data_IF_030230669518
#
_entry.id   IF_030230669518
#
_cell.length_a   1.000
_cell.length_b   1.000
_cell.length_c   1.000
_cell.angle_alpha   90.00
_cell.angle_beta   90.00
_cell.angle_gamma   90.00
#
_symmetry.space_group_name_H-M   'P 1'
#
loop_
_entity.id
_entity.type
_entity.pdbx_description
1 polymer ?
#
# COMPACT_ATOMS: atom_id res chain seq x y z
N UNK A 1 -0.91 -19.01 21.72
CA UNK A 1 -2.73 -18.60 21.35
C UNK A 1 -1.77 -19.10 19.56
N UNK A 2 -1.87 -20.16 19.32
CA UNK A 2 -1.97 -20.16 17.69
C UNK A 2 -3.20 -20.10 16.55
N UNK A 3 -3.44 -18.58 16.86
CA UNK A 3 -4.20 -18.23 15.60
C UNK A 3 -3.45 -18.55 14.51
N UNK A 4 -4.48 -19.09 13.58
CA UNK A 4 -4.25 -19.00 12.24
C UNK A 4 -3.66 -17.88 11.38
N UNK A 5 -2.40 -18.37 10.89
CA UNK A 5 -1.52 -17.24 9.83
C UNK A 5 -2.54 -16.95 8.68
N UNK A 6 -2.81 -15.90 9.20
CA UNK A 6 -3.26 -15.43 7.65
C UNK A 6 -2.68 -14.87 7.15
N UNK A 7 -3.30 -14.22 5.95
CA UNK A 7 -2.11 -13.56 4.21
C UNK A 7 -2.98 -12.22 4.16
N UNK A 8 -2.11 -11.22 4.92
CA UNK A 8 -2.94 -9.94 4.31
C UNK A 8 -2.07 -9.33 3.32
N UNK A 9 -3.00 -8.35 2.72
CA UNK A 9 -1.91 -7.53 1.54
C UNK A 9 -2.60 -6.27 1.75
N UNK A 10 -1.30 -5.36 2.03
CA UNK A 10 -1.94 -3.80 2.26
C UNK A 10 -1.14 -3.39 0.86
N UNK A 11 -1.92 -2.21 0.97
CA UNK A 11 -1.73 -0.98 -0.60
C UNK A 11 -1.72 -0.25 0.10
N UNK A 12 -0.63 0.93 -0.02
CA UNK A 12 -0.49 2.15 0.73
C UNK A 12 0.79 3.36 -0.28
N UNK A 13 0.31 4.36 -0.16
CA UNK A 13 1.58 5.43 -0.83
C UNK A 13 3.04 4.72 0.54
N UNK A 14 4.04 5.40 0.06
CA UNK A 14 5.45 5.29 0.95
C UNK A 14 4.97 5.98 2.15
N UNK A 15 5.40 5.51 3.40
CA UNK A 15 5.13 5.95 4.85
C UNK A 15 3.36 5.64 5.21
N UNK A 16 3.74 6.13 6.37
CA UNK A 16 1.92 6.23 6.83
C UNK A 16 1.50 5.21 7.67
N UNK A 17 0.59 5.01 7.68
CA UNK A 17 -0.54 3.92 8.53
C UNK A 17 -0.24 2.68 8.10
N UNK A 18 -0.20 2.92 6.31
CA UNK A 18 0.09 1.58 5.52
C UNK A 18 1.33 0.70 6.11
N UNK A 19 2.50 1.73 6.48
CA UNK A 19 4.27 0.42 6.71
C UNK A 19 3.43 -0.26 8.16
N UNK A 20 3.11 1.04 9.39
CA UNK A 20 3.24 0.20 10.33
C UNK A 20 2.08 -0.65 10.42
N UNK A 21 0.60 -0.85 9.90
CA UNK A 21 0.27 -1.72 9.37
C UNK A 21 0.68 -3.21 8.93
N UNK A 22 1.48 -3.10 7.55
CA UNK A 22 2.45 -4.02 7.20
C UNK A 22 3.02 -4.89 8.19
N UNK A 23 3.89 -3.91 8.67
CA UNK A 23 4.83 -4.37 9.63
C UNK A 23 4.80 -5.08 10.96
N UNK A 24 3.46 -4.53 11.69
CA UNK A 24 2.64 -5.19 12.71
C UNK A 24 2.07 -6.09 12.66
N UNK A 25 1.66 -6.13 11.41
CA UNK A 25 0.82 -7.70 11.21
C UNK A 25 1.77 -8.60 11.09
N UNK A 26 2.95 -8.18 10.31
CA UNK A 26 3.68 -9.44 10.30
C UNK A 26 4.80 -9.47 11.61
N UNK A 27 4.77 -9.16 12.77
CA UNK A 27 4.67 -8.59 13.84
C UNK A 27 4.18 -9.64 14.51
N UNK A 28 3.17 -9.90 14.31
CA UNK A 28 1.65 -10.55 14.95
C UNK A 28 1.68 -12.37 14.28
N UNK A 29 2.84 -12.39 13.56
CA UNK A 29 2.73 -13.95 12.71
C UNK A 29 2.24 -13.46 11.83
N UNK A 30 1.67 -13.49 10.84
CA UNK A 30 1.09 -13.43 9.45
C UNK A 30 1.95 -12.94 8.46
N UNK A 31 1.41 -13.52 7.35
CA UNK A 31 2.16 -13.28 6.14
C UNK A 31 1.89 -11.90 5.45
N UNK A 32 2.15 -11.29 5.29
CA UNK A 32 1.82 -9.89 4.46
C UNK A 32 2.82 -9.44 3.12
N UNK A 33 1.69 -9.06 2.22
CA UNK A 33 2.20 -9.28 0.87
C UNK A 33 2.47 -7.10 1.07
N UNK A 34 2.99 -6.59 0.52
CA UNK A 34 2.94 -4.86 1.45
C UNK A 34 3.24 -4.17 -0.69
N UNK A 35 2.02 -3.90 -1.15
CA UNK A 35 1.61 -3.28 -2.39
C UNK A 35 2.08 -1.67 -2.22
N UNK A 36 3.30 -0.79 -2.56
CA UNK A 36 3.45 0.59 -2.39
C UNK A 36 3.15 1.14 -3.82
N UNK A 37 2.42 1.96 -3.24
CA UNK A 37 2.24 3.04 -4.69
C UNK A 37 2.99 4.50 -4.41
N UNK A 38 3.84 4.76 -5.44
CA UNK A 38 4.62 6.08 -5.59
C UNK A 38 4.14 7.10 -6.87
N UNK A 39 4.33 8.28 -5.88
CA UNK A 39 3.87 9.15 -7.13
C UNK A 39 4.58 8.54 -8.29
N UNK A 40 4.60 9.44 -9.58
CA UNK A 40 5.05 9.97 -10.38
C UNK A 40 6.61 9.81 -10.51
N UNK A 41 7.61 9.12 -11.38
CA UNK A 41 9.15 9.86 -11.19
C UNK A 41 9.55 9.87 -9.56
N UNK A 42 8.64 9.89 -8.54
CA UNK A 42 9.20 9.45 -7.13
C UNK A 42 10.03 7.96 -7.12
N UNK A 43 11.31 8.15 -6.31
CA UNK A 43 11.97 6.71 -5.93
C UNK A 43 12.13 6.82 -4.55
N UNK A 44 10.45 6.47 -3.87
CA UNK A 44 10.63 6.34 -2.43
C UNK A 44 11.15 4.65 -2.45
N UNK A 45 11.89 5.16 -1.50
CA UNK A 45 12.62 3.68 -0.91
C UNK A 45 12.10 3.12 0.22
N UNK A 46 11.33 2.53 0.23
CA UNK A 46 10.86 1.81 1.54
C UNK A 46 11.83 1.10 2.12
N UNK A 47 12.44 1.34 3.64
CA UNK A 47 13.61 0.55 4.38
C UNK A 47 12.77 0.44 5.37
N UNK A 48 13.04 -1.24 5.53
CA UNK A 48 12.56 -1.44 7.23
C UNK A 48 14.01 -2.03 8.06
N UNK A 49 13.62 -1.20 8.78
CA UNK A 49 14.81 -1.40 10.18
C UNK A 49 15.26 -3.06 10.43
N UNK A 50 16.48 -3.91 10.51
CA UNK A 50 16.95 -5.08 11.08
C UNK A 50 15.97 -5.74 11.99
N UNK A 51 15.86 -4.50 13.48
CA UNK A 51 15.42 -4.93 14.36
C UNK A 51 13.89 -5.38 14.46
N UNK A 52 13.13 -4.31 12.93
CA UNK A 52 11.81 -5.09 12.85
C UNK A 52 11.81 -6.58 12.11
N UNK A 53 12.48 -6.66 11.17
CA UNK A 53 12.63 -7.85 10.39
C UNK A 53 13.07 -8.74 11.35
N UNK A 54 14.20 -8.60 12.18
CA UNK A 54 14.18 -9.75 13.17
C UNK A 54 12.86 -10.18 14.14
N UNK A 55 12.00 -9.30 14.36
CA UNK A 55 10.84 -9.39 15.16
C UNK A 55 9.82 -10.07 14.62
N UNK A 56 9.39 -9.71 13.06
CA UNK A 56 8.72 -10.60 12.35
C UNK A 56 9.27 -11.92 11.97
N UNK A 57 10.66 -12.37 12.00
CA UNK A 57 11.18 -13.29 11.40
C UNK A 57 10.93 -14.39 13.33
N UNK A 58 11.07 -13.96 14.11
CA UNK A 58 10.60 -14.16 15.78
C UNK A 58 8.63 -14.10 15.94
N UNK A 59 8.78 -14.38 15.02
CA UNK A 59 7.26 -13.96 15.50
C UNK A 59 6.42 -15.13 14.49
N UNK A 60 7.20 -15.60 13.43
CA UNK A 60 6.56 -16.34 12.28
C UNK A 60 5.85 -15.83 11.10
N UNK A 61 5.89 -14.38 11.23
CA UNK A 61 5.27 -13.85 10.11
C UNK A 61 6.61 -13.26 8.75
N UNK A 62 6.10 -12.47 7.87
CA UNK A 62 6.91 -11.81 6.98
C UNK A 62 5.92 -11.26 6.07
N UNK A 63 6.92 -10.52 5.48
CA UNK A 63 6.56 -9.14 4.97
C UNK A 63 7.37 -9.64 3.21
N UNK A 64 6.31 -9.38 2.33
CA UNK A 64 7.11 -8.88 1.24
C UNK A 64 6.77 -7.54 0.17
N UNK A 65 7.70 -7.65 -0.05
CA UNK A 65 7.11 -6.06 -0.72
C UNK A 65 7.37 -5.76 -2.36
N UNK A 66 6.39 -5.27 -2.72
CA UNK A 66 6.20 -4.76 -4.26
C UNK A 66 5.96 -3.16 -4.51
N UNK A 67 6.01 -2.76 -5.63
CA UNK A 67 5.27 -1.35 -5.99
C UNK A 67 5.24 -1.15 -7.60
N UNK A 68 4.43 -0.07 -7.37
CA UNK A 68 4.24 0.49 -8.66
C UNK A 68 4.33 2.06 -9.13
N UNK A 69 4.41 2.52 -9.86
CA UNK A 69 4.24 4.21 -10.11
C UNK A 69 2.87 4.59 -10.04
N UNK A 70 1.96 5.18 -9.62
CA UNK A 70 0.63 6.09 -9.91
C UNK A 70 0.17 6.02 -11.09
N UNK A 71 1.17 6.16 -12.04
CA UNK A 71 0.74 7.00 -13.54
C UNK A 71 0.32 5.71 -14.22
N UNK A 72 1.12 4.40 -14.23
CA UNK A 72 1.20 3.45 -15.01
C UNK A 72 0.09 2.06 -14.41
N UNK A 73 -0.76 2.65 -13.26
CA UNK A 73 -1.56 2.03 -12.22
C UNK A 73 -3.48 2.89 -12.91
N UNK A 74 -2.96 3.76 -13.38
CA UNK A 74 -4.26 5.07 -14.09
C UNK A 74 -4.33 4.95 -15.40
N UNK A 75 -3.36 4.10 -15.78
CA UNK A 75 -3.52 3.87 -17.56
C UNK A 75 -4.61 2.45 -17.66
N UNK A 76 -5.44 2.28 -18.84
CA UNK A 76 -6.36 1.27 -19.20
C UNK A 76 -5.55 -0.34 -19.17
N UNK A 77 -6.32 -1.03 -18.61
CA UNK A 77 -5.89 -2.14 -18.53
C UNK A 77 -5.50 -2.90 -19.56
N UNK A 78 -5.86 -2.90 -20.61
CA UNK A 78 -5.43 -3.34 -22.00
C UNK A 78 -3.77 -2.59 -22.55
N UNK A 79 -2.97 -1.71 -21.51
CA UNK A 79 -2.39 -0.77 -22.32
C UNK A 79 -1.16 -1.59 -21.75
N UNK A 80 0.41 -2.60 -22.72
CA UNK A 80 1.26 -2.88 -22.28
C UNK A 80 2.34 -1.97 -21.21
N UNK A 81 2.27 -1.26 -20.92
CA UNK A 81 2.53 -0.42 -19.54
C UNK A 81 1.94 -0.01 -18.10
N UNK A 82 0.62 -0.51 -18.31
CA UNK A 82 -0.21 -1.07 -17.16
C UNK A 82 0.43 -2.13 -16.18
N UNK A 83 0.16 -1.45 -14.99
CA UNK A 83 0.54 -1.89 -13.91
C UNK A 83 -0.47 -2.95 -13.11
N UNK A 84 -2.06 -2.43 -13.68
CA UNK A 84 -2.85 -3.09 -12.59
C UNK A 84 -2.95 -4.47 -12.77
N UNK A 85 -2.75 -5.54 -13.89
CA UNK A 85 -2.87 -6.50 -14.07
C UNK A 85 -1.81 -7.56 -13.24
N UNK A 86 -0.72 -6.94 -13.08
CA UNK A 86 0.17 -7.27 -12.40
C UNK A 86 -0.14 -7.33 -10.85
N UNK A 87 -0.68 -5.92 -10.69
CA UNK A 87 -1.24 -6.42 -8.79
C UNK A 87 -2.05 -7.43 -8.51
N UNK A 88 -2.93 -7.71 -9.39
CA UNK A 88 -3.88 -8.81 -9.06
C UNK A 88 -2.66 -9.88 -8.59
N UNK A 89 -1.90 -10.05 -9.66
CA UNK A 89 -1.34 -11.47 -9.99
C UNK A 89 0.05 -12.08 -8.80
N UNK A 90 0.39 -10.35 -8.57
CA UNK A 90 1.18 -10.93 -7.46
C UNK A 90 0.69 -10.01 -6.01
N UNK A 91 -0.57 -9.34 -6.00
CA UNK A 91 -1.30 -9.51 -4.59
C UNK A 91 -2.31 -11.10 -4.65
N UNK A 92 -2.40 -11.61 -5.32
CA UNK A 92 -2.93 -13.12 -5.19
C UNK A 92 -4.09 -13.42 -4.50
N UNK A 93 -4.44 -14.48 -3.62
CA UNK A 93 -5.21 -14.85 -2.64
C UNK A 93 -4.81 -14.38 -1.25
N UNK A 94 -5.81 -13.56 -0.46
CA UNK A 94 -5.26 -13.01 0.34
C UNK A 94 -6.83 -13.03 1.58
N UNK A 95 -6.58 -13.22 3.18
CA UNK A 95 -7.78 -13.55 3.58
C UNK A 95 -8.29 -11.43 4.04
N UNK A 96 -7.82 -10.49 3.49
CA UNK A 96 -7.70 -9.59 3.77
C UNK A 96 -6.98 -8.31 2.79
N UNK A 97 -7.39 -7.37 2.75
CA UNK A 97 -7.16 -6.16 1.91
C UNK A 97 -6.96 -5.10 2.64
N UNK A 98 -5.87 -4.27 3.16
CA UNK A 98 -5.97 -2.92 3.74
C UNK A 98 -5.38 -2.01 2.66
N UNK A 99 -5.83 -0.71 2.61
CA UNK A 99 -5.73 0.50 1.74
C UNK A 99 -5.60 1.41 2.71
N UNK A 100 -4.70 2.11 2.55
CA UNK A 100 -4.31 3.48 3.13
C UNK A 100 -4.00 5.03 2.43
N UNK A 101 -4.71 5.76 2.83
CA UNK A 101 -4.77 7.02 2.11
C UNK A 101 -3.40 8.28 2.47
N UNK A 102 -3.19 7.56 3.69
CA UNK A 102 -2.43 8.76 5.04
C UNK A 102 -1.42 9.46 4.51
N UNK A 103 -0.33 8.56 4.20
CA UNK A 103 0.69 8.48 3.25
C UNK A 103 1.01 9.79 2.05
N UNK A 104 -0.31 9.81 1.40
CA UNK A 104 -0.09 11.12 0.21
C UNK A 104 0.18 12.03 0.60
N UNK A 105 -0.27 12.59 1.60
CA UNK A 105 -0.03 14.28 2.40
C UNK A 105 1.67 14.36 2.18
N UNK A 106 2.20 13.45 2.48
CA UNK A 106 4.21 13.53 3.25
C UNK A 106 4.76 13.36 1.93
N UNK A 107 4.31 12.75 0.34
CA UNK A 107 4.61 12.38 -1.03
C UNK A 107 5.46 13.57 -1.38
N UNK A 108 6.83 14.04 -1.41
CA UNK A 108 7.21 14.68 -2.16
C UNK A 108 6.96 15.35 -3.84
N UNK A 109 6.38 15.79 -4.06
CA UNK A 109 6.30 15.82 -6.08
C UNK A 109 7.11 16.75 -6.46
N UNK A 110 7.73 16.04 -7.06
CA UNK A 110 8.39 17.11 -7.87
C UNK A 110 8.46 18.31 -8.81
N UNK A 111 9.64 19.61 -8.45
CA UNK A 111 9.18 20.57 -8.94
C UNK A 111 8.38 20.78 -9.95
N UNK A 112 8.22 19.81 -11.22
CA UNK A 112 8.21 20.32 -12.65
C UNK A 112 6.37 19.60 -12.46
N UNK A 113 5.99 19.33 -11.04
CA UNK A 113 4.28 19.00 -11.23
C UNK A 113 3.28 19.89 -11.58
N UNK A 114 2.49 20.62 -12.11
CA UNK A 114 2.28 21.80 -12.29
C UNK A 114 0.58 22.09 -11.51
N UNK A 115 0.49 20.88 -11.00
CA UNK A 115 -0.56 20.87 -10.32
C UNK A 115 -0.41 19.52 -9.36
N UNK A 116 -0.03 19.87 -8.01
CA UNK A 116 0.09 18.98 -6.84
C UNK A 116 -0.94 18.47 -6.10
N UNK A 117 -2.43 19.19 -6.19
CA UNK A 117 -3.75 19.13 -5.65
C UNK A 117 -3.71 17.47 -6.96
N UNK A 118 -4.08 17.65 -7.99
CA UNK A 118 -4.28 17.11 -8.99
C UNK A 118 -3.68 15.69 -8.63
N UNK A 119 -2.25 16.00 -8.49
CA UNK A 119 -1.17 14.45 -8.44
C UNK A 119 -1.74 14.15 -6.77
N UNK A 120 -1.64 14.88 -5.73
CA UNK A 120 -2.47 13.80 -4.81
C UNK A 120 -3.63 12.82 -5.12
N UNK A 121 -4.50 13.36 -5.76
CA UNK A 121 -5.84 12.99 -6.51
C UNK A 121 -5.58 11.73 -7.04
N UNK A 122 -4.41 11.69 -8.05
CA UNK A 122 -4.28 10.68 -8.54
C UNK A 122 -3.46 9.91 -8.06
N UNK A 123 -2.59 9.87 -7.18
CA UNK A 123 -1.95 8.89 -6.57
C UNK A 123 -3.00 8.24 -5.17
N UNK A 124 -3.94 8.77 -4.73
CA UNK A 124 -5.30 8.14 -4.19
C UNK A 124 -5.98 7.69 -5.03
N UNK A 125 -6.55 7.44 -6.33
CA UNK A 125 -7.19 6.93 -7.34
C UNK A 125 -6.19 5.68 -7.85
N UNK A 126 -4.54 5.66 -7.62
CA UNK A 126 -3.80 5.06 -8.10
C UNK A 126 -4.07 3.69 -7.10
N UNK A 127 -3.45 4.33 -5.49
CA UNK A 127 -4.00 3.08 -4.62
C UNK A 127 -5.17 2.52 -4.18
N UNK A 128 -6.55 3.42 -4.70
CA UNK A 128 -7.96 2.77 -4.86
C UNK A 128 -8.07 1.82 -6.16
N UNK A 129 -7.16 2.03 -6.98
CA UNK A 129 -7.12 0.98 -8.05
C UNK A 129 -6.49 -0.21 -7.48
N UNK A 130 -5.01 -0.09 -7.09
CA UNK A 130 -4.07 -1.41 -7.08
C UNK A 130 -5.30 -2.30 -5.74
N UNK A 131 -6.20 -1.48 -4.67
CA UNK A 131 -6.80 -1.88 -4.14
C UNK A 131 -7.65 -2.77 -4.11
N UNK A 132 -8.34 -2.39 -5.28
CA UNK A 132 -10.03 -3.06 -6.13
C UNK A 132 -9.03 -4.25 -6.69
N UNK A 133 -7.57 -4.22 -7.20
CA UNK A 133 -7.78 -4.90 -8.03
C UNK A 133 -6.51 -6.28 -7.35
N UNK A 134 -6.49 -5.92 -6.20
CA UNK A 134 -5.87 -7.09 -5.06
C UNK A 134 -7.37 -7.52 -4.42
N UNK A 135 -8.24 -7.18 -4.39
CA UNK A 135 -9.78 -7.47 -3.65
C UNK A 135 -10.14 -8.83 -4.75
N UNK A 136 -10.22 -7.96 -5.81
CA UNK A 136 -10.36 -9.31 -6.76
C UNK A 136 -9.82 -9.94 -6.73
N UNK A 137 -8.36 -10.59 -6.76
CA UNK A 137 -7.56 -11.66 -6.76
C UNK A 137 -7.57 -12.52 -5.62
N UNK A 138 -8.24 -11.90 -4.45
CA UNK A 138 -9.13 -13.03 -3.56
C UNK A 138 -9.16 -12.42 -2.25
N UNK A 139 -9.31 -11.38 -2.29
CA UNK A 139 -9.04 -10.75 -0.93
C UNK A 139 -11.04 -10.43 -0.25
N UNK A 140 -11.05 -11.60 0.59
CA UNK A 140 -12.48 -11.51 1.30
C UNK A 140 -12.91 -10.42 1.58
N UNK A 141 -12.12 -9.61 2.43
CA UNK A 141 -12.63 -8.00 3.04
C UNK A 141 -11.85 -7.39 2.79
N UNK A 142 -12.18 -5.89 2.49
CA UNK A 142 -11.49 -4.86 2.48
C UNK A 142 -11.26 -3.36 2.76
N UNK A 143 -10.35 -2.69 3.65
CA UNK A 143 -10.58 -1.58 4.60
C UNK A 143 -9.93 -0.71 3.84
N UNK A 144 -10.73 0.59 3.63
CA UNK A 144 -10.19 1.97 3.43
C UNK A 144 -10.18 2.45 4.50
N UNK A 145 -8.97 3.22 4.59
CA UNK A 145 -8.35 4.23 5.80
C UNK A 145 -8.20 5.20 5.27
N UNK A 146 -8.88 6.32 5.78
CA UNK A 146 -8.60 7.72 5.12
C UNK A 146 -7.56 8.15 6.13
N UNK A 147 -7.04 9.20 5.32
CA UNK A 147 -6.08 9.66 6.16
C UNK A 147 -6.16 10.38 7.36
N UNK A 148 -6.07 10.28 8.82
CA UNK A 148 -6.42 11.25 10.02
C UNK A 148 -7.17 12.59 9.16
N UNK A 149 -7.72 13.29 9.30
CA UNK A 149 -7.75 14.38 9.45
C UNK A 149 -7.51 14.83 10.60
N UNK A 150 -6.24 15.70 10.46
CA UNK A 150 -5.92 16.43 12.12
C UNK A 150 -6.92 16.87 12.46
N UNK A 151 -7.77 17.21 13.45
CA UNK A 151 -9.21 18.01 14.13
C UNK A 151 -8.77 19.47 13.80
N UNK A 152 -9.49 20.16 12.74
CA UNK A 152 -9.60 21.62 13.45
C UNK A 152 -10.79 21.24 14.80
N UNK A 153 -9.62 21.12 15.46
CA UNK A 153 -10.87 21.16 17.09
C UNK A 153 -10.83 22.61 16.96
N UNK A 154 -12.44 22.90 16.40
CA UNK A 154 -12.59 24.02 16.91
C UNK A 154 -12.70 25.21 18.37
N UNK A 155 -12.12 26.16 17.72
CA UNK A 155 -12.18 27.12 18.50
C UNK A 155 -11.24 27.12 19.83
#
# INVERSE_FOLDING_TARGET
GTGEKKTLVVVSPPGGVGEVAAVHAAKSGHAVRWFVVDAPSSKSSVRLPSSALDAVAKAGGSVELAGSDSASLLLPTADADSSVGAVGRWCGSADGVIATLDGIDDVEFGTDVADVAESKKDLADAVLVAAREAARAGGKKVAVLPAPTLGEDEE
#
